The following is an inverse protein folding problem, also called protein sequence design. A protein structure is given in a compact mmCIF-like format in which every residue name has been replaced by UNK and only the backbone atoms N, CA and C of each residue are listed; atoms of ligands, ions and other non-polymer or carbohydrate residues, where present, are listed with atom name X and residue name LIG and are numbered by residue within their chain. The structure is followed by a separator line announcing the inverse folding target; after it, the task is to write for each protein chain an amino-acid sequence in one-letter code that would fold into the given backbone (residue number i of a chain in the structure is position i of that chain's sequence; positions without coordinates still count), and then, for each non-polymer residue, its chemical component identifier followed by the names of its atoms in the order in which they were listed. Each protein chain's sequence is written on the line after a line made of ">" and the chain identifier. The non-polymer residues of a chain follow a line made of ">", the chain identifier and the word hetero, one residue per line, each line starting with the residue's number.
data_IF_970019247500
#
_entry.id   IF_970019247500
#
_cell.length_a   1.000
_cell.length_b   1.000
_cell.length_c   1.000
_cell.angle_alpha   90.00
_cell.angle_beta   90.00
_cell.angle_gamma   90.00
#
_symmetry.space_group_name_H-M   'P 1'
#
loop_
_entity.id
_entity.type
_entity.pdbx_description
1 polymer ?
#
# COMPACT_ATOMS: atom_id res chain seq x y z
N UNK A 1 -4.02 5.97 -17.09
CA UNK A 1 -4.98 7.08 -17.22
C UNK A 1 -6.00 7.05 -16.39
N UNK A 2 -6.44 7.36 -15.13
CA UNK A 2 -7.18 6.98 -14.31
C UNK A 2 -8.61 7.34 -14.74
N UNK A 3 -9.43 5.79 -14.18
CA UNK A 3 -10.86 5.92 -14.44
C UNK A 3 -11.59 6.69 -13.97
N UNK A 4 -12.01 8.01 -14.57
CA UNK A 4 -12.65 8.97 -14.07
C UNK A 4 -14.02 8.71 -13.78
N UNK A 5 -14.73 7.87 -14.06
CA UNK A 5 -16.30 7.40 -13.85
C UNK A 5 -16.38 6.72 -12.67
N UNK A 6 -15.09 5.95 -12.20
CA UNK A 6 -14.78 4.92 -10.85
C UNK A 6 -14.82 5.90 -9.49
N UNK A 7 -13.96 7.16 -9.86
CA UNK A 7 -13.85 8.00 -8.93
C UNK A 7 -14.94 8.35 -8.33
N UNK A 8 -15.89 9.37 -9.76
CA UNK A 8 -16.71 9.84 -9.53
C UNK A 8 -18.25 8.85 -8.60
N UNK A 9 -18.06 7.70 -8.92
CA UNK A 9 -18.99 6.55 -8.21
C UNK A 9 -18.64 6.89 -6.89
N UNK A 10 -17.57 6.88 -6.79
CA UNK A 10 -16.65 6.80 -5.39
C UNK A 10 -17.41 7.56 -4.19
N UNK A 11 -17.02 9.04 -5.35
CA UNK A 11 -17.79 10.08 -4.40
C UNK A 11 -18.86 10.07 -3.80
N UNK A 12 -19.60 9.41 -4.52
CA UNK A 12 -21.43 9.42 -4.54
C UNK A 12 -22.10 8.12 -3.68
N UNK A 13 -21.10 7.04 -3.63
CA UNK A 13 -21.20 6.02 -2.99
C UNK A 13 -20.58 6.20 -1.35
N UNK A 14 -19.48 6.53 -1.50
CA UNK A 14 -18.88 6.79 -0.42
C UNK A 14 -19.64 6.74 1.26
N UNK A 15 -19.42 6.40 2.17
CA UNK A 15 -20.14 6.61 3.13
C UNK A 15 -19.05 7.04 4.24
N UNK A 16 -19.57 7.92 4.69
CA UNK A 16 -18.85 8.26 6.42
C UNK A 16 -19.33 7.55 7.41
N UNK A 17 -18.38 7.40 8.84
CA UNK A 17 -19.13 6.93 10.07
C UNK A 17 -20.74 6.78 10.27
N UNK A 18 -21.31 7.26 9.72
CA UNK A 18 -23.14 7.06 10.16
C UNK A 18 -23.83 6.90 8.97
N UNK A 19 -22.97 5.67 8.26
CA UNK A 19 -23.32 4.70 7.12
C UNK A 19 -22.90 3.25 7.65
N UNK A 20 -22.10 2.88 8.38
CA UNK A 20 -21.40 1.55 8.79
C UNK A 20 -21.97 1.28 9.87
N UNK A 21 -22.50 -0.11 9.80
CA UNK A 21 -22.94 -1.29 10.71
C UNK A 21 -22.15 -2.06 11.46
N UNK A 22 -21.38 -2.14 10.78
CA UNK A 22 -20.23 -3.25 11.28
C UNK A 22 -19.41 -2.92 12.31
N UNK A 23 -19.54 -3.32 13.40
CA UNK A 23 -18.25 -2.94 14.43
C UNK A 23 -16.79 -2.93 14.38
N UNK A 24 -16.52 -3.67 13.26
CA UNK A 24 -15.25 -3.75 13.20
C UNK A 24 -14.96 -2.65 12.29
N UNK A 25 -15.60 -2.14 11.52
CA UNK A 25 -15.37 -1.65 10.23
C UNK A 25 -15.49 0.14 10.86
N UNK A 26 -16.63 0.39 11.90
CA UNK A 26 -16.39 1.80 12.48
C UNK A 26 -15.34 1.67 13.29
N UNK A 27 -14.89 0.94 14.19
CA UNK A 27 -13.48 0.80 14.80
C UNK A 27 -12.37 0.98 13.67
N UNK A 28 -12.21 0.76 12.13
CA UNK A 28 -11.50 1.03 11.79
C UNK A 28 -11.63 2.39 11.13
N UNK A 29 -12.82 2.74 10.76
CA UNK A 29 -13.16 4.34 10.11
C UNK A 29 -13.07 5.50 11.42
N UNK A 30 -13.40 5.37 12.65
CA UNK A 30 -13.48 5.91 13.97
C UNK A 30 -12.62 5.85 14.67
N UNK A 31 -11.14 4.94 14.72
CA UNK A 31 -10.15 4.80 15.49
C UNK A 31 -9.21 5.10 14.67
N UNK A 32 -8.86 4.09 13.50
CA UNK A 32 -7.83 3.76 13.01
C UNK A 32 -7.63 4.57 12.16
N UNK A 33 -8.61 5.20 11.38
CA UNK A 33 -8.34 6.10 10.17
C UNK A 33 -7.88 7.61 10.87
N UNK A 34 -8.56 7.40 11.81
CA UNK A 34 -8.69 8.98 12.66
C UNK A 34 -7.26 8.90 13.68
N UNK A 35 -6.72 8.20 13.66
CA UNK A 35 -5.19 7.79 14.43
C UNK A 35 -4.70 9.57 14.14
N UNK A 36 -3.58 10.33 14.30
CA UNK A 36 -2.74 11.37 14.37
C UNK A 36 -1.56 10.79 14.19
N UNK A 37 -0.86 11.10 12.71
CA UNK A 37 0.32 10.86 12.67
C UNK A 37 1.25 11.57 13.39
N UNK A 38 2.36 11.37 14.71
CA UNK A 38 3.41 12.06 15.21
C UNK A 38 3.39 13.30 14.53
N UNK A 39 3.82 14.16 15.62
CA UNK A 39 4.06 15.54 15.33
C UNK A 39 5.24 15.46 15.28
N UNK A 40 6.39 15.18 15.61
CA UNK A 40 7.90 15.19 15.10
C UNK A 40 8.24 14.55 13.89
N UNK A 41 7.91 12.92 13.48
CA UNK A 41 7.45 12.38 12.47
C UNK A 41 7.16 13.32 11.08
N UNK A 42 6.14 13.87 11.02
CA UNK A 42 5.47 14.82 10.30
C UNK A 42 6.75 15.74 9.69
N UNK A 43 6.86 16.58 10.82
CA UNK A 43 8.14 17.76 10.51
C UNK A 43 9.15 17.01 9.50
N UNK A 44 9.78 16.03 10.25
CA UNK A 44 11.05 15.36 9.92
C UNK A 44 10.78 14.59 7.99
N UNK A 45 9.07 14.47 7.61
CA UNK A 45 9.18 13.85 6.74
C UNK A 45 8.59 14.80 5.74
N UNK A 46 8.46 15.63 6.42
CA UNK A 46 7.96 16.99 5.28
C UNK A 46 9.31 17.81 4.79
N UNK A 47 10.60 17.76 5.85
CA UNK A 47 12.01 17.94 5.72
C UNK A 47 12.35 16.80 3.98
N UNK A 48 12.61 15.54 4.63
CA UNK A 48 12.98 14.54 4.10
C UNK A 48 12.38 14.65 2.69
N UNK A 49 10.87 14.79 1.85
CA UNK A 49 10.43 15.17 1.19
C UNK A 49 10.80 16.37 0.44
N UNK A 50 11.14 17.43 1.02
CA UNK A 50 11.90 18.61 0.50
C UNK A 50 13.30 18.12 0.29
N UNK A 51 13.83 17.69 1.21
CA UNK A 51 15.08 16.63 0.03
C UNK A 51 15.45 15.83 -1.29
N UNK A 52 14.02 15.11 -1.30
CA UNK A 52 14.09 14.02 -1.91
C UNK A 52 13.58 14.65 -3.61
N UNK A 53 12.73 16.13 -3.63
CA UNK A 53 11.85 16.70 -4.60
C UNK A 53 13.55 17.56 -5.14
N UNK A 54 14.45 17.89 -4.26
CA UNK A 54 15.84 18.60 -5.03
C UNK A 54 16.90 17.88 -5.48
N UNK A 55 16.79 16.63 -5.13
CA UNK A 55 17.55 15.90 -5.80
C UNK A 55 17.34 15.54 -6.91
N UNK A 56 17.58 16.04 -8.25
CA UNK A 56 17.17 15.99 -9.48
C UNK A 56 18.11 14.90 -10.43
N UNK A 57 19.46 14.23 -9.66
CA UNK A 57 20.30 13.28 -10.36
C UNK A 57 19.31 12.32 -11.21
N UNK A 58 20.11 11.89 -12.26
CA UNK A 58 19.03 10.88 -13.55
C UNK A 58 19.60 9.83 -12.98
N UNK A 59 18.50 8.71 -12.53
CA UNK A 59 19.25 7.13 -12.63
C UNK A 59 18.51 6.64 -13.33
N UNK A 60 19.05 5.12 -13.86
CA UNK A 60 18.06 4.18 -14.33
C UNK A 60 17.58 3.43 -13.34
N UNK A 61 16.25 3.50 -14.34
CA UNK A 61 15.02 2.16 -13.51
C UNK A 61 15.17 1.34 -14.19
N UNK A 62 14.75 0.18 -13.53
CA UNK A 62 14.33 -0.97 -14.57
C UNK A 62 12.78 -1.17 -14.06
N UNK A 63 11.79 -0.97 -15.38
CA UNK A 63 10.74 -0.92 -15.64
C UNK A 63 9.77 -2.70 -15.35
N UNK A 64 9.55 -3.09 -14.15
CA UNK A 64 9.17 -4.80 -14.41
C UNK A 64 7.24 -4.97 -14.31
N UNK A 65 6.92 -3.70 -14.24
CA UNK A 65 5.56 -3.57 -14.06
C UNK A 65 4.62 -3.61 -15.62
N UNK A 66 3.44 -3.29 -15.46
CA UNK A 66 2.15 -4.04 -16.74
C UNK A 66 3.03 -2.93 -17.99
N UNK A 67 3.22 -3.87 -19.16
CA UNK A 67 3.19 -2.83 -20.51
C UNK A 67 5.12 -2.67 -20.76
N UNK A 68 5.50 -3.10 -19.51
CA UNK A 68 7.41 -2.89 -20.00
C UNK A 68 7.75 -4.17 -20.76
N UNK A 69 8.07 -3.87 -21.45
CA UNK A 69 8.90 -4.77 -22.32
C UNK A 69 10.44 -4.62 -21.45
N UNK A 70 11.39 -5.81 -20.71
CA UNK A 70 12.02 -4.56 -19.52
C UNK A 70 13.05 -3.93 -20.30
N UNK A 71 11.98 -2.21 -19.91
CA UNK A 71 12.44 -1.48 -20.05
C UNK A 71 13.41 -0.18 -19.47
N UNK A 72 14.61 -0.19 -19.81
CA UNK A 72 15.30 1.07 -19.03
C UNK A 72 14.91 2.98 -19.19
N UNK A 73 14.15 2.83 -18.20
CA UNK A 73 14.28 4.44 -17.96
C UNK A 73 15.15 5.59 -17.07
N UNK A 74 15.05 6.45 -17.24
CA UNK A 74 15.96 7.52 -16.76
C UNK A 74 15.09 8.14 -15.90
N UNK A 75 15.04 8.14 -14.83
CA UNK A 75 14.44 8.70 -13.55
C UNK A 75 14.98 9.74 -12.78
N UNK A 76 14.30 10.90 -12.13
CA UNK A 76 15.07 11.00 -10.78
C UNK A 76 14.18 10.96 -9.52
N UNK A 77 14.85 11.00 -8.54
CA UNK A 77 14.20 11.07 -7.28
C UNK A 77 12.62 11.61 -6.86
N UNK A 78 12.94 13.06 -7.60
CA UNK A 78 11.45 14.34 -7.53
C UNK A 78 10.88 13.44 -8.45
N UNK A 79 10.72 12.79 -9.38
CA UNK A 79 9.89 12.25 -10.26
C UNK A 79 9.22 11.12 -9.51
N UNK A 80 10.04 9.92 -9.16
CA UNK A 80 9.15 8.75 -8.17
C UNK A 80 8.80 9.49 -6.92
N UNK A 81 9.10 10.15 -6.34
CA UNK A 81 8.37 10.81 -5.66
C UNK A 81 6.90 11.75 -5.85
N UNK A 82 6.71 12.26 -7.13
CA UNK A 82 5.49 12.44 -7.53
C UNK A 82 4.61 11.86 -7.86
N UNK A 83 5.22 10.64 -8.53
CA UNK A 83 4.37 9.48 -8.61
C UNK A 83 4.01 8.61 -7.41
N UNK A 84 4.67 8.05 -6.55
CA UNK A 84 4.45 7.39 -5.38
C UNK A 84 2.96 8.06 -4.60
N UNK A 85 1.98 6.97 -4.55
CA UNK A 85 0.62 6.92 -3.81
C UNK A 85 1.02 7.46 -2.33
N UNK A 86 2.06 6.57 -1.90
CA UNK A 86 2.47 6.61 -0.58
C UNK A 86 2.65 7.88 0.07
N UNK A 87 2.73 8.84 -0.81
CA UNK A 87 2.77 10.01 -0.17
C UNK A 87 1.89 11.05 -0.19
N UNK A 88 1.88 11.58 1.41
CA UNK A 88 0.62 12.35 1.61
C UNK A 88 -0.50 11.32 2.74
N UNK A 89 -1.67 11.71 1.68
CA UNK A 89 -2.92 10.94 2.47
C UNK A 89 -2.80 9.32 2.73
N UNK A 90 -2.56 8.00 1.90
CA UNK A 90 -2.13 7.12 1.69
C UNK A 90 -1.02 6.89 2.43
N UNK A 91 -0.19 7.46 2.18
CA UNK A 91 0.84 7.61 3.50
C UNK A 91 0.69 7.41 4.94
N UNK A 92 -0.64 8.19 4.99
CA UNK A 92 -1.02 8.52 6.75
C UNK A 92 -1.90 7.24 6.53
N UNK A 93 -2.62 6.72 6.10
CA UNK A 93 -3.23 5.52 6.22
C UNK A 93 -2.56 4.02 6.08
N UNK A 94 -1.69 4.37 5.71
CA UNK A 94 -0.32 3.05 6.06
C UNK A 94 0.32 3.08 7.26
N UNK A 95 0.32 4.46 7.87
CA UNK A 95 0.95 4.81 9.17
C UNK A 95 0.04 4.07 9.99
N UNK A 96 -1.58 4.83 9.85
CA UNK A 96 -2.60 4.71 10.90
C UNK A 96 -3.02 3.11 10.86
N UNK A 97 -3.19 2.21 9.44
CA UNK A 97 -2.97 1.26 9.84
C UNK A 97 -1.75 0.32 10.41
N UNK A 98 -0.64 0.37 10.50
CA UNK A 98 0.49 -0.09 10.95
C UNK A 98 0.32 0.18 12.75
N UNK A 99 -0.46 1.51 13.35
CA UNK A 99 -0.17 1.83 14.37
C UNK A 99 -1.53 1.35 15.13
N UNK A 100 -2.85 1.19 14.64
CA UNK A 100 -3.80 0.72 14.72
C UNK A 100 -3.72 -0.99 15.00
N UNK A 101 -3.70 -1.66 14.13
CA UNK A 101 -3.57 -3.52 13.85
C UNK A 101 -2.01 -3.73 14.38
N UNK A 102 -1.10 -2.94 15.07
CA UNK A 102 0.12 -3.38 15.29
C UNK A 102 1.23 -4.77 14.93
N UNK A 103 1.36 -4.72 12.95
CA UNK A 103 1.51 -5.82 12.47
C UNK A 103 3.07 -6.68 13.08
N UNK A 104 2.84 -7.53 13.69
CA UNK A 104 4.44 -7.94 13.78
C UNK A 104 5.66 -7.85 12.46
N UNK A 105 4.32 -9.04 11.65
CA UNK A 105 5.38 -9.77 10.16
C UNK A 105 4.46 -8.66 8.90
N UNK A 106 5.07 -7.48 8.44
CA UNK A 106 4.66 -7.22 6.96
C UNK A 106 5.35 -7.21 5.62
N UNK A 107 4.68 -7.68 4.45
CA UNK A 107 4.86 -7.79 3.62
C UNK A 107 4.66 -6.54 2.52
N UNK A 108 5.74 -5.98 2.18
CA UNK A 108 5.95 -4.65 0.91
C UNK A 108 6.15 -5.06 -0.54
N UNK A 109 5.34 -5.43 -1.44
CA UNK A 109 5.18 -5.74 -2.44
C UNK A 109 5.63 -4.58 -3.17
N UNK A 110 6.90 -3.93 -3.67
CA UNK A 110 7.13 -2.35 -4.30
C UNK A 110 7.93 -1.63 -3.55
N UNK A 111 9.24 -1.49 -3.13
CA UNK A 111 9.50 -0.76 -2.41
C UNK A 111 9.83 0.88 -2.76
N UNK A 112 10.19 0.76 -4.17
CA UNK A 112 10.19 2.18 -4.81
C UNK A 112 11.28 3.42 -4.31
N UNK A 113 11.56 4.17 -3.49
CA UNK A 113 12.10 4.75 -2.61
C UNK A 113 12.03 5.09 -1.15
N UNK A 114 11.32 4.06 -0.54
CA UNK A 114 11.10 3.77 0.67
C UNK A 114 9.67 3.95 1.11
N UNK A 115 8.99 5.06 0.24
CA UNK A 115 8.13 6.07 0.98
C UNK A 115 7.26 4.86 1.92
N UNK A 116 6.56 4.19 1.32
CA UNK A 116 5.31 3.24 1.86
C UNK A 116 6.23 2.53 3.45
N UNK A 117 7.09 2.14 2.90
CA UNK A 117 7.98 1.45 3.71
C UNK A 117 8.14 2.10 5.59
N UNK A 118 8.53 3.57 4.95
CA UNK A 118 8.79 4.42 5.93
C UNK A 118 7.42 4.64 6.83
N UNK A 119 6.51 4.65 6.31
CA UNK A 119 5.36 5.15 7.02
C UNK A 119 4.48 4.12 7.52
N UNK A 120 4.50 2.76 7.25
CA UNK A 120 4.33 1.68 8.16
C UNK A 120 5.43 1.43 9.25
N UNK A 121 6.82 1.08 9.06
CA UNK A 121 7.54 1.26 10.01
C UNK A 121 7.95 2.04 11.12
N UNK A 122 6.92 3.33 10.67
CA UNK A 122 6.87 4.74 11.73
C UNK A 122 5.54 4.40 12.35
N UNK A 123 4.32 3.99 11.45
CA UNK A 123 3.31 3.57 12.18
C UNK A 123 3.58 2.47 13.68
N UNK A 124 4.34 1.51 13.09
CA UNK A 124 4.64 0.88 14.59
C UNK A 124 6.44 0.06 14.54
N UNK A 125 6.91 1.08 15.00
CA UNK A 125 8.38 0.38 15.35
C UNK A 125 8.85 -1.23 15.58
N UNK A 126 8.07 -1.74 16.03
CA UNK A 126 8.86 -2.87 16.90
C UNK A 126 8.31 -3.75 15.52
N UNK A 127 7.85 -3.48 14.17
CA UNK A 127 7.28 -4.85 12.79
C UNK A 127 8.22 -5.06 12.41
N UNK A 128 8.41 -6.13 12.26
CA UNK A 128 9.63 -6.52 10.77
C UNK A 128 8.99 -6.14 9.49
N UNK A 129 9.72 -5.93 8.84
CA UNK A 129 8.91 -5.44 7.12
C UNK A 129 10.13 -6.28 6.11
N UNK A 130 9.47 -6.66 5.10
CA UNK A 130 10.04 -7.71 4.14
C UNK A 130 9.65 -6.77 2.89
N UNK A 131 10.83 -6.07 2.59
CA UNK A 131 10.16 -5.32 1.14
C UNK A 131 10.60 -5.86 -0.33
N UNK A 132 10.08 -6.19 -1.30
CA UNK A 132 10.57 -6.82 -2.53
C UNK A 132 10.74 -5.06 -3.38
N UNK A 133 11.70 -5.38 -4.23
CA UNK A 133 11.72 -4.25 -5.50
C UNK A 133 12.55 -4.86 -6.45
N UNK A 134 11.77 -4.90 -7.61
CA UNK A 134 12.70 -5.31 -9.08
C UNK A 134 13.91 -4.96 -9.09
N UNK A 135 13.85 -3.48 -9.32
CA UNK A 135 15.10 -2.55 -10.02
C UNK A 135 16.20 -2.22 -8.64
N UNK A 136 17.29 -3.06 -8.93
CA UNK A 136 18.20 -2.88 -7.61
C UNK A 136 18.59 -1.14 -7.41
N UNK A 137 18.53 -0.33 -8.27
CA UNK A 137 18.91 1.57 -8.06
C UNK A 137 17.63 1.86 -7.32
N UNK A 138 16.64 1.61 -7.48
CA UNK A 138 15.51 2.02 -6.73
C UNK A 138 15.72 1.23 -5.29
N UNK A 139 15.71 -0.26 -4.83
CA UNK A 139 16.16 -0.72 -3.88
C UNK A 139 17.12 -0.04 -3.48
N UNK A 140 18.67 0.34 -3.62
CA UNK A 140 19.57 0.92 -3.34
C UNK A 140 19.00 2.46 -2.75
N UNK A 141 18.50 3.62 -3.42
CA UNK A 141 17.97 4.54 -2.91
C UNK A 141 16.77 4.42 -1.90
N UNK A 142 16.05 3.51 -1.74
CA UNK A 142 15.14 3.00 -0.71
C UNK A 142 15.92 3.01 0.83
N UNK A 143 17.22 1.70 0.78
CA UNK A 143 17.83 1.63 2.07
C UNK A 143 18.64 3.11 2.15
N UNK A 144 18.98 3.88 1.10
CA UNK A 144 19.53 5.44 1.67
C UNK A 144 18.31 6.19 2.70
N UNK A 145 17.10 6.11 1.95
CA UNK A 145 16.01 6.35 2.60
C UNK A 145 15.62 5.96 4.06
N UNK A 146 15.90 4.70 4.32
CA UNK A 146 15.63 3.90 5.77
C UNK A 146 16.99 3.98 6.63
N UNK A 147 18.28 4.57 6.09
CA UNK A 147 19.16 5.21 6.82
C UNK A 147 19.33 6.47 7.44
N UNK A 148 18.69 7.43 6.31
CA UNK A 148 18.56 8.48 6.88
C UNK A 148 17.37 8.75 8.06
N UNK A 149 16.59 7.63 8.13
CA UNK A 149 15.54 7.59 9.22
C UNK A 149 16.49 6.70 10.52
N UNK A 150 17.30 6.20 10.22
CA UNK A 150 17.98 4.94 11.17
C UNK A 150 16.86 4.09 11.65
N UNK A 151 16.24 3.31 10.70
CA UNK A 151 15.22 2.48 10.60
C UNK A 151 16.07 1.04 10.97
N UNK A 152 15.61 -0.14 11.46
CA UNK A 152 15.94 -1.25 11.56
C UNK A 152 15.22 -1.69 11.31
N UNK A 153 14.66 -3.57 11.51
CA UNK A 153 14.42 -4.49 11.53
C UNK A 153 13.17 -4.57 10.18
N UNK A 154 13.90 -3.96 9.00
CA UNK A 154 13.48 -4.33 7.89
C UNK A 154 14.61 -5.47 6.55
N UNK A 155 14.27 -6.19 5.78
CA UNK A 155 14.74 -6.95 5.26
C UNK A 155 14.11 -6.36 3.67
N UNK A 156 15.49 -5.93 2.66
CA UNK A 156 15.16 -5.74 1.20
C UNK A 156 15.43 -6.71 0.45
N UNK A 157 14.97 -7.44 -0.47
CA UNK A 157 14.94 -8.42 -1.38
C UNK A 157 14.73 -7.62 -2.69
N UNK A 158 15.70 -7.96 -3.90
CA UNK A 158 15.88 -7.43 -4.89
C UNK A 158 15.63 -8.82 -5.74
N UNK A 159 13.99 -8.60 -6.04
CA UNK A 159 13.43 -10.00 -6.85
C UNK A 159 12.35 -9.21 -7.71
N UNK A 160 11.94 -9.73 -8.66
CA UNK A 160 10.27 -10.03 -8.91
C UNK A 160 9.25 -10.50 -8.13
N UNK A 161 7.84 -9.96 -7.98
CA UNK A 161 7.24 -10.36 -7.30
C UNK A 161 7.00 -11.84 -7.46
N UNK A 162 7.04 -12.18 -8.47
CA UNK A 162 6.64 -13.93 -8.73
C UNK A 162 7.76 -14.64 -8.45
N UNK A 163 9.07 -14.28 -8.55
CA UNK A 163 10.52 -14.90 -8.18
C UNK A 163 10.17 -15.24 -6.29
N UNK A 164 10.10 -13.98 -5.61
CA UNK A 164 9.76 -14.00 -4.73
C UNK A 164 8.64 -14.62 -3.87
N UNK A 165 7.29 -14.36 -4.66
CA UNK A 165 6.37 -15.67 -3.55
C UNK A 165 6.44 -17.10 -4.26
N UNK A 166 7.31 -17.17 -4.71
CA UNK A 166 7.23 -18.64 -5.58
C UNK A 166 8.37 -19.28 -4.40
N UNK A 167 9.08 -18.27 -3.52
CA UNK A 167 10.12 -19.27 -2.49
C UNK A 167 8.96 -20.02 -1.99
N UNK A 168 9.73 -20.86 -0.90
CA UNK A 168 9.04 -21.15 0.43
C UNK A 168 8.97 -20.50 1.23
N UNK A 169 7.71 -20.59 1.87
CA UNK A 169 6.98 -19.87 3.02
C UNK A 169 7.83 -20.02 4.40
N UNK A 170 8.38 -18.91 4.82
CA UNK A 170 9.01 -18.84 6.41
C UNK A 170 8.13 -18.59 7.40
N UNK A 171 7.35 -17.72 6.78
CA UNK A 171 6.43 -16.86 8.31
C UNK A 171 5.31 -16.12 7.40
N UNK A 172 4.03 -16.08 7.97
CA UNK A 172 2.83 -15.75 7.46
C UNK A 172 2.88 -14.25 7.94
N UNK A 173 2.39 -13.05 6.73
CA UNK A 173 2.10 -12.03 7.54
C UNK A 173 1.04 -11.44 7.56
N UNK A 174 1.24 -10.26 8.40
CA UNK A 174 -0.15 -9.71 9.72
C UNK A 174 -0.67 -8.68 8.40
N UNK A 175 0.47 -8.12 7.49
CA UNK A 175 -0.05 -6.80 6.93
C UNK A 175 0.71 -7.16 5.61
N UNK A 176 0.24 -7.32 4.84
CA UNK A 176 0.81 -7.67 2.96
C UNK A 176 -0.09 -6.43 2.42
N UNK A 177 1.37 -5.27 1.77
CA UNK A 177 1.23 -4.08 1.22
C UNK A 177 1.18 -4.51 -0.09
N UNK A 178 0.57 -4.21 -1.34
CA UNK A 178 0.82 -4.60 -2.65
C UNK A 178 0.74 -3.08 -3.45
N UNK A 179 1.64 -2.46 -3.98
CA UNK A 179 2.34 -1.35 -4.54
C UNK A 179 3.05 -1.40 -5.65
N UNK A 180 2.30 -1.85 -6.52
CA UNK A 180 3.41 -2.07 -7.52
C UNK A 180 2.67 -3.42 -9.08
N UNK A 181 3.47 -3.23 -9.90
CA UNK A 181 3.25 -3.48 -11.37
C UNK A 181 1.84 -3.04 -11.82
N UNK A 182 0.62 -2.69 -11.32
CA UNK A 182 -0.37 -1.91 -11.64
C UNK A 182 -0.98 -2.91 -13.11
N UNK A 183 -0.80 -4.01 -12.97
CA UNK A 183 -1.97 -4.58 -13.80
C UNK A 183 -3.05 -5.66 -12.99
N UNK A 184 -3.93 -5.66 -13.67
CA UNK A 184 -5.32 -6.54 -12.95
C UNK A 184 -4.67 -8.20 -12.74
N UNK A 185 -4.34 -8.67 -13.81
CA UNK A 185 -4.32 -9.89 -13.85
C UNK A 185 -2.80 -10.59 -13.11
N UNK A 186 -2.03 -9.99 -13.36
CA UNK A 186 -0.31 -9.92 -12.45
C UNK A 186 -1.04 -9.68 -10.60
N UNK A 187 -2.21 -9.19 -10.69
CA UNK A 187 -2.24 -8.42 -9.38
C UNK A 187 -3.64 -9.62 -8.48
N UNK A 188 -4.29 -10.48 -9.34
CA UNK A 188 -4.91 -11.46 -9.25
C UNK A 188 -3.95 -12.78 -9.17
N UNK A 189 -2.82 -12.68 -9.76
CA UNK A 189 -1.79 -13.76 -10.00
C UNK A 189 -0.87 -13.89 -8.39
N UNK A 190 -0.80 -12.82 -8.50
CA UNK A 190 -0.13 -12.76 -6.90
C UNK A 190 -0.83 -12.68 -6.14
N UNK A 191 -2.06 -12.51 -5.75
CA UNK A 191 -3.44 -12.84 -4.67
C UNK A 191 -3.40 -14.23 -4.17
N UNK A 192 -3.30 -15.25 -5.58
CA UNK A 192 -3.37 -16.53 -5.05
C UNK A 192 -2.33 -17.02 -4.96
N UNK A 193 -0.66 -16.68 -5.21
CA UNK A 193 0.32 -16.94 -4.60
C UNK A 193 0.38 -16.50 -2.74
N UNK A 194 -0.50 -15.56 -2.60
CA UNK A 194 0.06 -14.86 -1.56
C UNK A 194 -0.96 -15.62 -0.48
N UNK A 195 -1.52 -16.31 -0.71
CA UNK A 195 -2.83 -17.14 -0.18
C UNK A 195 -1.70 -17.92 0.92
N UNK A 196 -0.40 -19.20 0.45
CA UNK A 196 0.19 -19.48 2.11
C UNK A 196 0.72 -18.24 2.49
N UNK A 197 1.26 -17.26 2.36
CA UNK A 197 2.23 -16.03 3.00
C UNK A 197 0.98 -15.65 4.14
N UNK A 198 -0.03 -15.74 4.26
CA UNK A 198 -1.23 -15.05 4.65
C UNK A 198 -1.83 -16.00 6.10
N UNK A 199 -2.30 -15.82 6.77
CA UNK A 199 -3.02 -16.89 7.99
C UNK A 199 -4.90 -16.24 7.94
N UNK A 200 -5.66 -16.43 8.83
CA UNK A 200 -6.31 -15.41 8.96
C UNK A 200 -6.94 -14.24 10.02
N UNK A 201 -7.03 -13.45 9.20
CA UNK A 201 -6.84 -12.06 10.44
C UNK A 201 -6.16 -11.16 9.43
N UNK A 202 -5.00 -11.62 8.40
CA UNK A 202 -4.01 -10.93 7.36
C UNK A 202 -4.71 -10.00 7.04
N UNK A 203 -4.52 -8.56 6.96
CA UNK A 203 -4.56 -7.45 5.98
C UNK A 203 -4.27 -7.57 5.07
N UNK A 204 -4.86 -7.39 3.63
CA UNK A 204 -4.52 -7.02 2.37
C UNK A 204 -4.58 -5.42 2.16
N UNK A 205 -3.61 -4.70 1.67
CA UNK A 205 -3.74 -3.60 0.93
C UNK A 205 -3.26 -3.16 -0.35
N UNK A 206 -4.51 -2.80 -1.20
CA UNK A 206 -4.01 -2.83 -2.52
C UNK A 206 -3.77 -1.42 -3.01
N UNK A 207 -2.99 -0.96 -3.07
CA UNK A 207 -2.59 0.25 -3.94
C UNK A 207 -3.60 0.40 -5.88
N UNK A 208 -4.08 1.91 -5.87
CA UNK A 208 -3.83 1.86 -7.34
C UNK A 208 -5.07 1.20 -7.85
N UNK A 209 -6.08 0.37 -7.06
CA UNK A 209 -7.50 -0.09 -7.55
C UNK A 209 -7.87 0.59 -8.91
N UNK A 210 -8.43 1.72 -8.92
CA UNK A 210 -8.38 2.37 -9.83
C UNK A 210 -7.76 2.80 -11.15
N UNK A 211 -6.40 2.37 -11.30
CA UNK A 211 -5.43 2.83 -11.81
C UNK A 211 -5.66 2.65 -13.58
N UNK A 212 -6.20 1.30 -13.51
CA UNK A 212 -6.67 1.42 -15.64
C UNK A 212 -7.92 0.60 -14.91
N UNK A 213 -8.70 -0.21 -16.02
CA UNK A 213 -9.97 -0.86 -16.33
C UNK A 213 -9.61 -2.12 -15.98
N UNK A 214 -7.92 -2.99 -15.94
CA UNK A 214 -8.10 -4.23 -15.51
C UNK A 214 -7.98 -3.88 -14.39
N UNK A 215 -7.05 -3.01 -13.90
CA UNK A 215 -7.34 -3.02 -12.27
C UNK A 215 -8.45 -3.12 -11.50
N UNK A 216 -9.19 -2.05 -11.83
CA UNK A 216 -10.76 -1.64 -10.94
C UNK A 216 -11.49 -2.99 -11.18
N UNK A 217 -11.57 -3.86 -12.50
CA UNK A 217 -12.35 -5.57 -13.05
C UNK A 217 -11.22 -6.19 -12.18
N UNK A 218 -10.01 -6.30 -11.63
CA UNK A 218 -9.10 -7.28 -10.54
C UNK A 218 -9.94 -6.72 -9.38
N UNK A 219 -10.12 -5.04 -8.85
CA UNK A 219 -10.45 -5.19 -7.64
C UNK A 219 -11.74 -5.70 -7.25
N UNK A 220 -12.60 -5.46 -8.37
CA UNK A 220 -13.87 -5.78 -8.23
C UNK A 220 -14.06 -7.38 -7.93
N UNK A 221 -13.14 -8.26 -8.38
CA UNK A 221 -13.08 -9.76 -8.87
C UNK A 221 -12.58 -10.07 -6.70
N UNK A 222 -11.46 -9.44 -6.69
CA UNK A 222 -11.00 -9.74 -5.06
C UNK A 222 -12.62 -9.24 -4.22
N UNK A 223 -13.22 -8.31 -4.31
CA UNK A 223 -14.58 -7.88 -3.71
C UNK A 223 -15.20 -8.80 -3.48
N UNK A 224 -16.03 -9.56 -5.07
CA UNK A 224 -16.31 -11.11 -4.53
C UNK A 224 -16.15 -12.42 -4.25
N UNK A 225 -14.79 -12.36 -4.03
CA UNK A 225 -13.92 -13.68 -3.77
C UNK A 225 -14.21 -14.26 -2.19
N UNK A 226 -15.19 -15.56 -2.41
CA UNK A 226 -15.15 -15.48 -0.80
C UNK A 226 -14.01 -16.35 0.15
N UNK A 227 -13.00 -16.27 0.20
CA UNK A 227 -11.68 -15.96 1.06
C UNK A 227 -11.78 -14.77 2.01
N UNK A 228 -12.26 -13.59 1.22
CA UNK A 228 -12.57 -12.06 2.25
C UNK A 228 -13.84 -12.16 2.50
N UNK A 229 -13.85 -11.74 3.38
CA UNK A 229 -15.34 -11.27 4.20
C UNK A 229 -15.32 -9.96 4.45
N UNK A 230 -14.14 -8.81 4.97
CA UNK A 230 -14.31 -7.66 4.84
C UNK A 230 -13.59 -7.19 3.62
N UNK A 231 -14.16 -6.55 2.45
CA UNK A 231 -13.32 -5.26 1.75
C UNK A 231 -13.73 -3.86 2.31
N UNK A 232 -12.68 -3.00 1.48
CA UNK A 232 -12.73 -1.86 2.22
C UNK A 232 -12.26 -0.78 1.36
N UNK A 233 -13.27 0.03 0.01
CA UNK A 233 -12.95 0.88 -0.81
C UNK A 233 -12.46 2.16 -0.03
N UNK A 234 -11.36 2.63 -0.01
CA UNK A 234 -10.74 4.25 0.08
C UNK A 234 -10.49 5.00 -0.94
N UNK A 235 -11.03 4.69 -2.23
CA UNK A 235 -10.99 5.63 -3.72
C UNK A 235 -9.94 5.29 -4.17
N UNK A 236 -8.55 5.34 -4.07
CA UNK A 236 -7.40 5.08 -4.72
C UNK A 236 -7.07 3.54 -3.92
N UNK A 237 -7.28 3.35 -2.40
CA UNK A 237 -6.32 2.36 -1.74
C UNK A 237 -7.75 1.21 -1.34
N UNK A 238 -7.23 -0.11 -1.81
CA UNK A 238 -8.60 -0.87 -1.31
C UNK A 238 -7.87 -1.72 -0.13
N UNK A 239 -8.74 -2.41 0.90
CA UNK A 239 -8.38 -3.00 2.10
C UNK A 239 -9.46 -4.21 2.13
N UNK A 240 -8.46 -5.63 2.36
CA UNK A 240 -9.27 -6.61 2.17
C UNK A 240 -8.99 -7.63 3.68
N UNK A 241 -9.40 -8.14 4.17
CA UNK A 241 -9.30 -9.00 5.38
C UNK A 241 -9.99 -10.42 5.26
N UNK A 242 -9.38 -11.19 5.64
CA UNK A 242 -9.49 -12.57 6.03
C UNK A 242 -10.34 -12.91 7.12
N UNK A 243 -11.80 -12.86 7.86
CA UNK A 243 -12.36 -13.21 8.92
C UNK A 243 -13.40 -13.87 8.72
N UNK A 244 -13.47 -15.39 8.72
CA UNK A 244 -14.46 -16.19 8.89
C UNK A 244 -15.64 -16.31 9.68
N UNK A 245 -15.38 -15.35 10.41
CA UNK A 245 -16.54 -15.05 12.17
C UNK A 245 -17.26 -13.96 11.64
N UNK A 246 -17.13 -13.42 10.36
CA UNK A 246 -18.11 -12.24 9.82
C UNK A 246 -18.64 -12.68 8.53
N UNK A 247 -19.85 -11.60 8.28
CA UNK A 247 -20.94 -12.28 7.19
C UNK A 247 -19.59 -10.78 6.42
N UNK A 248 -19.96 -11.84 4.84
CA UNK A 248 -19.29 -10.96 3.56
C UNK A 248 -19.66 -9.20 3.19
N UNK A 249 -19.23 -8.47 3.65
CA UNK A 249 -19.34 -7.25 3.48
C UNK A 249 -18.70 -6.70 2.46
N UNK A 250 -18.63 -5.06 1.76
CA UNK A 250 -18.32 -4.65 1.25
C UNK A 250 -18.51 -2.79 1.43
N UNK A 251 -17.68 -2.17 1.65
CA UNK A 251 -17.81 -0.76 1.72
C UNK A 251 -17.02 -0.01 1.01
N UNK A 252 -17.25 1.52 0.18
CA UNK A 252 -16.94 2.15 -0.28
C UNK A 252 -16.87 3.32 1.02
N UNK A 253 -15.52 4.19 1.36
CA UNK A 253 -15.58 4.68 2.79
C UNK A 253 -15.08 5.93 2.36
N UNK A 254 -14.91 7.39 2.61
CA UNK A 254 -14.83 8.20 2.45
C UNK A 254 -14.56 9.13 4.16
N UNK A 255 -12.85 9.05 4.47
CA UNK A 255 -12.76 9.43 6.12
C UNK A 255 -13.42 10.84 6.03
N UNK A 256 -13.81 11.28 7.24
CA UNK A 256 -14.23 13.27 7.13
C UNK A 256 -13.09 14.20 7.31
N UNK A 257 -12.15 13.41 7.35
CA UNK A 257 -10.71 14.03 8.08
C UNK A 257 -10.14 14.58 6.95
N UNK A 258 -10.63 13.46 5.97
CA UNK A 258 -9.76 13.82 4.29
C UNK A 258 -10.30 15.48 3.72
N UNK A 259 -11.21 15.73 4.76
CA UNK A 259 -11.60 17.78 4.35
C UNK A 259 -11.21 18.27 2.84
N UNK A 260 -11.84 18.07 2.08
CA UNK A 260 -12.07 18.73 0.81
C UNK A 260 -10.47 18.10 0.06
N UNK A 261 -9.49 17.45 0.31
CA UNK A 261 -8.38 16.85 -0.15
C UNK A 261 -8.36 15.59 -1.28
N UNK A 262 -8.29 16.21 -2.67
CA UNK A 262 -8.27 15.00 -3.48
C UNK A 262 -7.08 14.42 -3.04
N UNK A 263 -6.48 13.19 -3.60
CA UNK A 263 -5.65 12.51 -3.70
C UNK A 263 -4.26 13.11 -4.08
#
# INVERSE_FOLDING_TARGET
>A
MQHSRSYWSFFRQAKGRHGVHSPFVFQLVDTCLTTKVEKNFNILRKKWYAGLRRDREPFSVIDLGAGSKQLTKTRTKQQLLSNSSSKGIYGDVLYQLAHCYRPEHILELGTSLGIGTVQLKMGFPKSHIITVEGCPTTLSKACQSFDYWKLNGITTINASFKEFLTQPVFVQYDLIFIDGHHDGTATLEYLELLQQHSHEETLFIFDDIRWSDDMWEAWKTIVIDERFHVTVDLGRMGLVWRRPQQLKEHFSIRPKIWKNRLF
#
